data_IF_840116869593
#
_entry.id   IF_840116869593
#
_cell.length_a   1.000
_cell.length_b   1.000
_cell.length_c   1.000
_cell.angle_alpha   90.00
_cell.angle_beta   90.00
_cell.angle_gamma   90.00
#
_symmetry.space_group_name_H-M   'P 1'
#
loop_
_entity.id
_entity.type
_entity.pdbx_description
1 polymer ?
#
# COMPACT_ATOMS: atom_id res chain seq x y z
N UNK A 1 -5.23 4.33 -13.38
CA UNK A 1 -6.85 4.72 -13.02
C UNK A 1 -6.86 6.15 -12.43
N UNK A 2 -8.03 6.73 -11.97
CA UNK A 2 -8.15 8.02 -11.28
C UNK A 2 -6.98 7.88 -9.71
N UNK A 3 -7.30 7.33 -9.19
CA UNK A 3 -6.78 6.70 -8.04
C UNK A 3 -5.31 7.02 -8.41
N UNK A 4 -4.58 6.06 -8.99
CA UNK A 4 -2.93 6.12 -9.44
C UNK A 4 -2.24 7.65 -9.95
N UNK A 5 -3.48 8.32 -10.34
CA UNK A 5 -2.86 9.63 -10.81
C UNK A 5 -3.20 10.43 -9.45
N UNK A 6 -4.04 10.26 -8.15
CA UNK A 6 -3.55 11.15 -7.24
C UNK A 6 -2.17 11.36 -6.65
N UNK A 7 -2.16 9.76 -6.44
CA UNK A 7 -1.03 9.41 -5.95
C UNK A 7 0.26 10.06 -6.73
N UNK A 8 0.39 9.93 -8.30
CA UNK A 8 1.65 11.23 -8.78
C UNK A 8 1.58 12.67 -8.44
N UNK A 9 0.13 12.82 -8.18
CA UNK A 9 0.06 14.50 -7.66
C UNK A 9 0.11 14.87 -6.02
N UNK A 10 -0.06 13.59 -5.18
CA UNK A 10 0.53 13.70 -3.82
C UNK A 10 2.25 13.36 -3.57
N UNK A 11 3.10 12.68 -4.49
CA UNK A 11 4.41 12.72 -4.68
C UNK A 11 4.90 13.84 -5.36
N UNK A 12 4.20 14.62 -6.10
CA UNK A 12 4.95 16.10 -6.74
C UNK A 12 4.61 16.63 -5.87
N UNK A 13 3.29 16.99 -4.91
CA UNK A 13 3.49 17.56 -3.44
C UNK A 13 4.48 17.60 -2.39
N UNK A 14 5.05 16.46 -2.61
CA UNK A 14 6.11 15.92 -1.45
C UNK A 14 6.05 15.01 -0.59
N UNK A 15 4.67 14.53 -0.68
CA UNK A 15 4.71 13.25 0.04
C UNK A 15 5.54 12.19 -0.16
N UNK A 16 6.31 11.66 0.77
CA UNK A 16 7.28 10.96 0.96
C UNK A 16 6.84 9.67 0.98
N UNK A 17 5.92 8.94 1.39
CA UNK A 17 5.43 7.70 1.91
C UNK A 17 3.97 7.46 1.38
N UNK A 18 3.46 6.34 0.69
CA UNK A 18 2.19 6.45 0.26
C UNK A 18 1.44 5.09 0.13
N UNK A 19 0.45 4.44 0.47
CA UNK A 19 -0.03 3.16 0.30
C UNK A 19 -1.87 3.35 -0.71
N UNK A 20 -1.56 2.81 -1.74
CA UNK A 20 -2.93 2.61 -2.34
C UNK A 20 -3.39 0.60 -2.24
N UNK A 21 -4.25 0.87 -1.00
CA UNK A 21 -4.71 -0.46 -1.01
C UNK A 21 -5.98 -0.63 -1.77
N UNK A 22 -5.68 -1.91 -1.94
CA UNK A 22 -6.80 -2.87 -2.60
C UNK A 22 -7.20 -3.71 -1.95
N UNK A 23 -8.18 -3.80 -1.49
CA UNK A 23 -9.00 -4.81 -0.67
C UNK A 23 -9.24 -6.53 -1.07
N UNK A 24 -9.69 -5.83 -2.70
CA UNK A 24 -10.97 -6.75 -3.65
C UNK A 24 -9.42 -7.69 -3.47
N UNK A 25 -8.54 -6.95 -4.40
CA UNK A 25 -7.16 -7.60 -5.27
C UNK A 25 -6.33 -8.38 -3.70
N UNK A 26 -6.00 -8.18 -3.20
CA UNK A 26 -5.33 -7.99 -1.83
C UNK A 26 -4.07 -7.96 -2.31
N UNK A 27 -4.00 -6.70 -2.43
CA UNK A 27 -2.57 -6.01 -3.20
C UNK A 27 -2.44 -4.66 -2.18
N UNK A 28 -1.36 -4.37 -2.39
CA UNK A 28 -0.56 -2.17 -1.90
C UNK A 28 0.51 -2.07 -2.90
N UNK A 29 -0.34 -1.30 -3.73
CA UNK A 29 1.71 -0.39 -4.19
C UNK A 29 1.44 0.69 -3.12
N UNK A 30 2.89 0.35 -3.14
CA UNK A 30 3.66 1.13 -2.19
C UNK A 30 4.61 2.48 -2.86
N UNK A 31 4.32 3.66 -2.67
CA UNK A 31 4.86 4.59 -3.04
C UNK A 31 5.80 5.79 -2.36
N UNK A 32 6.91 5.73 -3.14
CA UNK A 32 8.03 6.53 -2.48
C UNK A 32 8.65 7.48 -3.51
N UNK A 33 8.89 8.87 -2.62
CA UNK A 33 9.12 9.73 -3.37
C UNK A 33 10.77 9.69 -4.02
N UNK A 34 10.84 9.86 -5.31
CA UNK A 34 11.69 9.49 -6.22
C UNK A 34 11.83 8.28 -6.26
N UNK A 35 11.07 7.51 -6.52
CA UNK A 35 11.39 5.71 -6.51
C UNK A 35 10.38 5.11 -7.31
N UNK A 36 10.24 4.08 -8.41
CA UNK A 36 9.32 3.22 -8.64
C UNK A 36 8.13 2.66 -8.18
N UNK A 37 6.77 2.81 -8.31
CA UNK A 37 6.20 1.93 -7.01
C UNK A 37 6.40 0.70 -6.99
N UNK A 38 6.68 -0.15 -6.10
CA UNK A 38 6.26 -1.04 -5.65
C UNK A 38 5.15 -2.02 -5.31
N UNK A 39 4.31 -3.04 -5.59
CA UNK A 39 3.22 -3.64 -5.44
C UNK A 39 3.59 -5.14 -4.71
N UNK A 40 3.00 -4.89 -3.54
CA UNK A 40 3.00 -6.00 -2.63
C UNK A 40 1.54 -6.58 -2.58
N UNK A 41 1.65 -8.03 -2.51
CA UNK A 41 0.59 -9.58 -2.56
C UNK A 41 0.59 -9.93 -1.20
N UNK A 42 -0.81 -9.35 -0.52
CA UNK A 42 -1.33 -9.89 0.41
C UNK A 42 -0.77 -9.78 1.63
N UNK A 43 -0.25 -8.54 1.41
CA UNK A 43 1.06 -7.64 3.04
C UNK A 43 -0.26 -7.96 4.14
N UNK A 44 0.46 -8.63 5.25
CA UNK A 44 -0.14 -8.59 6.46
C UNK A 44 -0.40 -7.33 7.09
N UNK A 45 1.39 -6.46 7.17
CA UNK A 45 1.81 -5.58 7.43
C UNK A 45 2.23 -4.33 6.48
N UNK A 46 1.97 -3.42 7.19
CA UNK A 46 2.92 -1.79 6.25
C UNK A 46 4.00 -1.53 7.18
N UNK A 47 5.19 -1.32 7.04
CA UNK A 47 6.05 -0.50 7.73
C UNK A 47 6.17 1.07 7.43
N UNK A 48 6.29 2.32 8.25
CA UNK A 48 6.36 3.63 8.22
C UNK A 48 7.63 3.88 7.31
N UNK A 49 8.22 2.86 7.59
CA UNK A 49 9.72 3.14 6.84
C UNK A 49 10.50 4.36 8.13
N UNK A 50 11.75 4.77 7.25
CA UNK A 50 12.56 6.17 7.98
C UNK A 50 11.35 7.51 7.83
N UNK A 51 9.88 6.96 7.21
CA UNK A 51 8.86 8.65 6.91
C UNK A 51 8.24 8.20 8.86
N UNK A 52 8.21 7.36 9.17
CA UNK A 52 7.23 7.02 10.08
C UNK A 52 7.93 5.77 10.95
N UNK A 53 8.87 6.22 11.55
CA UNK A 53 10.00 5.24 12.48
C UNK A 53 8.91 4.28 13.40
N UNK A 54 9.06 3.53 13.07
CA UNK A 54 8.28 2.00 14.39
C UNK A 54 6.66 2.09 14.36
N UNK A 55 6.24 2.74 13.39
CA UNK A 55 4.56 2.66 12.79
C UNK A 55 4.72 1.35 11.75
N UNK A 56 3.75 0.63 12.28
CA UNK A 56 3.35 -0.97 11.53
C UNK A 56 1.73 -0.38 11.29
N UNK A 57 1.46 -0.90 9.99
CA UNK A 57 0.56 -0.66 9.56
C UNK A 57 -0.44 -2.00 9.72
N UNK A 58 -1.06 -2.98 10.85
CA UNK A 58 -2.13 -4.25 10.49
C UNK A 58 -3.33 -4.21 9.42
N UNK A 59 -2.59 -4.77 8.17
CA UNK A 59 -3.94 -5.01 7.40
C UNK A 59 -4.96 -6.31 7.19
N UNK A 60 -4.78 -7.64 8.71
CA UNK A 60 -5.05 -8.41 8.37
C UNK A 60 -6.94 -8.42 8.37
N UNK A 61 -7.40 -7.00 9.23
CA UNK A 61 -8.73 -6.99 9.43
C UNK A 61 -9.00 -6.28 8.18
N UNK A 62 -8.44 -5.52 7.00
CA UNK A 62 -9.13 -4.90 5.99
C UNK A 62 -8.96 -6.38 4.69
N UNK A 63 -8.16 -7.73 4.89
CA UNK A 63 -8.42 -8.50 4.33
C UNK A 63 -9.97 -9.13 3.89
N UNK A 64 -10.79 -9.38 4.90
CA UNK A 64 -11.88 -9.84 5.42
C UNK A 64 -11.38 -11.41 5.50
N UNK A 65 -11.97 -12.47 6.07
CA UNK A 65 -11.99 -13.91 6.03
C UNK A 65 -10.97 -14.63 4.55
N UNK A 66 -10.09 -15.14 5.03
CA UNK A 66 -9.06 -15.90 3.82
C UNK A 66 -10.32 -16.72 2.86
N UNK A 67 -9.93 -16.24 1.41
CA UNK A 67 -10.41 -17.18 0.78
C UNK A 67 -10.43 -18.55 0.77
N UNK A 68 -10.78 -19.24 0.43
CA UNK A 68 -10.66 -20.56 0.10
C UNK A 68 -9.42 -21.12 -0.61
N UNK A 69 -8.66 -21.79 -0.43
CA UNK A 69 -7.25 -22.13 -1.28
C UNK A 69 -8.27 -22.86 -2.65
N UNK A 70 -8.20 -21.95 -3.53
CA UNK A 70 -8.32 -22.37 -5.19
C UNK A 70 -8.13 -24.02 -5.56
N UNK A 71 -8.69 -24.73 -5.72
CA UNK A 71 -8.58 -26.30 -5.81
C UNK A 71 -8.37 -25.89 -7.38
#
# INVERSE_FOLDING_TARGET
GQTQAKMQEYLANGCRLGWLIDPHGRRVAVYRLGQASEVLANPTELSGEDVLPGFILDLTRLWGPTPPPSL
#
